data_IF_986997628745
#
_entry.id   IF_986997628745
#
_cell.length_a   1.000
_cell.length_b   1.000
_cell.length_c   1.000
_cell.angle_alpha   90.00
_cell.angle_beta   90.00
_cell.angle_gamma   90.00
#
_symmetry.space_group_name_H-M   'P 1'
#
loop_
_entity.id
_entity.type
_entity.pdbx_description
1 polymer ?
#
# COMPACT_ATOMS: atom_id res chain seq x y z
N UNK A 1 16.55 21.04 -22.41
CA UNK A 1 16.90 20.95 -21.29
C UNK A 1 16.35 19.56 -20.49
N UNK A 2 17.32 18.31 -20.42
CA UNK A 2 16.71 17.55 -19.75
C UNK A 2 16.21 18.00 -18.02
N UNK A 3 15.60 17.92 -17.41
CA UNK A 3 14.84 17.62 -16.12
C UNK A 3 15.57 16.62 -15.02
N UNK A 4 17.03 16.79 -15.49
CA UNK A 4 17.69 16.06 -14.15
C UNK A 4 17.72 16.32 -12.74
N UNK A 5 16.19 16.66 -12.26
CA UNK A 5 16.26 16.84 -10.45
C UNK A 5 15.13 15.59 -10.37
N UNK A 6 16.22 15.38 -9.20
CA UNK A 6 15.48 14.06 -8.25
C UNK A 6 16.26 12.54 -9.12
N UNK A 7 17.79 12.85 -8.30
CA UNK A 7 18.18 11.19 -7.76
C UNK A 7 19.49 11.12 -8.07
N UNK A 8 20.19 11.22 -6.30
CA UNK A 8 21.58 10.25 -6.88
C UNK A 8 21.19 9.20 -5.39
N UNK A 9 21.69 7.94 -6.19
CA UNK A 9 21.64 6.63 -5.97
C UNK A 9 21.32 6.17 -4.33
N UNK A 10 19.91 5.82 -4.08
CA UNK A 10 19.47 5.08 -3.21
C UNK A 10 19.04 3.65 -4.43
N UNK A 11 19.77 2.60 -4.25
CA UNK A 11 19.34 1.34 -5.21
C UNK A 11 17.98 1.00 -5.13
N UNK A 12 17.69 0.67 -6.54
CA UNK A 12 16.00 0.84 -7.40
C UNK A 12 15.61 0.46 -5.97
N UNK A 13 15.89 -0.77 -5.86
CA UNK A 13 15.14 -1.83 -4.48
C UNK A 13 14.81 -0.64 -3.18
N UNK A 14 15.82 0.38 -2.85
CA UNK A 14 15.53 1.24 -1.49
C UNK A 14 14.34 2.08 -1.78
N UNK A 15 14.31 2.69 -3.24
CA UNK A 15 12.91 3.66 -4.22
C UNK A 15 11.99 3.30 -3.55
N UNK A 16 11.96 1.75 -4.20
CA UNK A 16 11.52 0.79 -4.57
C UNK A 16 10.23 0.67 -2.91
N UNK A 17 11.79 0.33 -1.68
CA UNK A 17 10.86 -0.08 -0.29
C UNK A 17 10.29 0.87 0.29
N UNK A 18 10.83 2.34 -0.37
CA UNK A 18 10.57 3.73 0.03
C UNK A 18 8.97 4.32 -0.66
N UNK A 19 8.72 3.78 -1.41
CA UNK A 19 7.16 3.97 -2.48
C UNK A 19 6.38 3.28 -1.63
N UNK A 20 6.73 1.42 -1.57
CA UNK A 20 5.85 1.02 -0.93
C UNK A 20 5.51 1.46 0.20
N UNK A 21 6.23 1.62 1.29
CA UNK A 21 5.86 2.22 2.89
C UNK A 21 5.52 3.27 2.59
N UNK A 22 5.58 4.65 1.67
CA UNK A 22 4.75 5.72 1.59
C UNK A 22 3.32 5.05 1.16
N UNK A 23 2.81 4.20 0.14
CA UNK A 23 1.55 3.61 -0.04
C UNK A 23 1.11 2.83 1.10
N UNK A 24 1.59 2.61 1.98
CA UNK A 24 0.69 1.63 2.98
C UNK A 24 0.84 2.09 3.97
N UNK A 25 1.76 3.83 4.67
CA UNK A 25 1.15 4.62 5.53
C UNK A 25 -0.26 5.25 4.90
N UNK A 26 0.30 6.36 3.51
CA UNK A 26 -1.31 6.48 3.26
C UNK A 26 -2.64 6.09 3.84
N UNK A 27 -2.26 4.18 3.03
CA UNK A 27 -3.50 3.58 3.20
C UNK A 27 -4.18 4.08 4.65
N UNK A 28 -2.97 3.42 5.71
CA UNK A 28 -3.13 3.26 7.05
C UNK A 28 -3.38 4.63 7.47
N UNK A 29 -3.12 6.00 7.19
CA UNK A 29 -3.92 7.18 7.60
C UNK A 29 -5.28 7.09 7.11
N UNK A 30 -5.61 6.79 6.03
CA UNK A 30 -6.80 7.05 5.46
C UNK A 30 -8.02 6.22 6.18
N UNK A 31 -7.11 4.69 6.42
CA UNK A 31 -8.49 4.18 7.29
C UNK A 31 -8.39 4.77 8.55
N UNK A 32 -7.43 5.16 9.59
CA UNK A 32 -7.32 6.01 10.89
C UNK A 32 -8.64 6.91 10.37
N UNK A 33 -8.51 7.67 9.11
CA UNK A 33 -9.13 8.90 9.42
C UNK A 33 -10.92 9.27 9.18
N UNK A 34 -10.89 7.74 8.38
CA UNK A 34 -12.45 6.84 8.34
C UNK A 34 -13.03 6.59 9.19
N UNK A 35 -12.11 5.53 10.38
CA UNK A 35 -12.84 4.42 11.18
C UNK A 35 -11.97 4.60 12.59
N UNK A 36 -11.23 5.90 12.75
CA UNK A 36 -10.23 5.70 14.07
C UNK A 36 -9.18 4.61 14.28
N UNK A 37 -8.85 3.96 13.33
CA UNK A 37 -8.23 2.27 14.12
C UNK A 37 -8.13 2.06 12.57
N UNK A 38 -6.70 1.67 11.95
CA UNK A 38 -6.25 0.70 10.98
C UNK A 38 -7.05 -0.48 10.74
N UNK A 39 -8.61 -0.26 10.04
CA UNK A 39 -9.25 -1.37 9.89
C UNK A 39 -9.74 -1.53 8.53
N UNK A 40 -9.74 -2.41 7.97
CA UNK A 40 -10.79 -2.26 6.50
C UNK A 40 -11.87 -2.77 6.71
N UNK A 41 -13.20 -2.47 6.64
CA UNK A 41 -14.61 -3.24 7.19
C UNK A 41 -14.77 -3.36 5.44
N UNK A 42 -14.98 -5.08 5.90
CA UNK A 42 -15.38 -5.71 4.73
C UNK A 42 -16.94 -6.56 5.33
N UNK A 43 -17.68 -6.79 4.09
CA UNK A 43 -19.30 -7.51 4.57
C UNK A 43 -19.16 -9.02 5.17
N UNK A 44 -17.79 -9.84 5.09
CA UNK A 44 -17.41 -10.61 6.09
C UNK A 44 -16.81 -10.83 7.33
N UNK A 45 -16.79 -9.28 7.93
CA UNK A 45 -15.85 -8.65 9.32
C UNK A 45 -14.94 -8.18 8.53
N UNK A 46 -14.70 -7.60 9.46
CA UNK A 46 -13.55 -6.19 9.68
C UNK A 46 -11.74 -7.03 9.86
N UNK A 47 -11.01 -6.65 8.94
CA UNK A 47 -9.83 -6.86 8.68
C UNK A 47 -8.82 -5.61 9.27
N UNK A 48 -8.13 -6.24 10.39
CA UNK A 48 -6.97 -5.41 11.13
C UNK A 48 -6.16 -5.51 10.46
N UNK A 49 -5.49 -4.48 9.71
CA UNK A 49 -4.24 -4.25 9.01
C UNK A 49 -3.09 -3.39 9.90
N UNK A 50 -1.52 -4.10 9.63
CA UNK A 50 -0.54 -2.98 10.04
C UNK A 50 0.19 -2.83 8.65
N UNK A 51 1.36 -2.07 9.06
CA UNK A 51 2.42 -1.41 7.60
C UNK A 51 2.66 -2.97 7.40
N UNK A 52 3.53 -3.82 8.01
CA UNK A 52 4.67 -4.71 7.64
C UNK A 52 3.62 -5.75 6.91
N UNK A 53 2.13 -5.86 7.47
CA UNK A 53 1.74 -7.48 6.32
C UNK A 53 1.16 -6.47 5.59
N UNK A 54 0.70 -5.05 5.31
CA UNK A 54 0.52 -4.63 4.29
C UNK A 54 1.68 -4.33 2.90
N UNK A 55 2.53 -4.11 3.68
CA UNK A 55 3.97 -4.17 2.24
C UNK A 55 3.81 -5.65 1.60
N UNK A 56 3.95 -6.47 2.74
CA UNK A 56 4.07 -7.49 1.93
C UNK A 56 2.72 -8.33 1.31
N UNK A 57 2.05 -7.85 1.59
CA UNK A 57 0.41 -8.33 0.74
C UNK A 57 0.36 -7.90 -0.45
N UNK A 58 1.04 -6.12 -0.60
CA UNK A 58 0.64 -5.30 -1.79
C UNK A 58 1.63 -6.02 -2.89
N UNK A 59 2.97 -6.05 -2.20
CA UNK A 59 4.64 -6.33 -2.85
C UNK A 59 4.57 -7.80 -3.65
N UNK A 60 3.89 -8.98 -3.13
CA UNK A 60 3.81 -10.17 -3.20
C UNK A 60 2.64 -10.14 -4.53
N UNK A 61 1.70 -9.46 -4.41
CA UNK A 61 0.35 -9.55 -5.09
C UNK A 61 1.13 -8.83 -6.39
N UNK A 62 1.71 -7.97 -6.52
CA UNK A 62 2.02 -7.29 -7.60
C UNK A 62 3.39 -8.38 -8.30
N UNK A 63 4.33 -8.84 -7.81
CA UNK A 63 5.32 -9.86 -8.30
C UNK A 63 4.50 -11.03 -8.92
N UNK A 64 3.52 -11.22 -8.50
CA UNK A 64 3.07 -12.78 -8.70
C UNK A 64 2.23 -12.34 -9.79
N UNK A 65 1.85 -11.14 -10.10
CA UNK A 65 1.01 -10.63 -11.69
C UNK A 65 2.56 -10.65 -12.44
N UNK A 66 3.62 -10.94 -12.00
CA UNK A 66 4.75 -10.68 -13.23
C UNK A 66 4.78 -8.84 -13.08
N UNK A 67 4.93 -8.50 -12.36
CA UNK A 67 5.23 -6.74 -12.20
C UNK A 67 6.85 -6.88 -11.91
N UNK A 68 7.32 -6.50 -12.92
CA UNK A 68 9.14 -6.23 -12.29
C UNK A 68 8.98 -4.73 -11.62
N UNK A 69 10.33 -4.96 -10.82
CA UNK A 69 10.73 -3.70 -9.50
C UNK A 69 10.34 -2.46 -10.08
N UNK A 70 10.52 -2.32 -10.88
CA UNK A 70 10.18 -0.72 -12.08
C UNK A 70 8.92 -0.45 -11.97
N UNK A 71 8.52 -1.65 -12.72
CA UNK A 71 7.24 -1.09 -12.53
C UNK A 71 6.58 -1.28 -11.80
N UNK A 72 6.51 -1.99 -10.51
CA UNK A 72 5.80 -1.76 -9.29
C UNK A 72 6.31 -0.13 -8.55
N UNK A 73 7.51 -0.24 -8.52
CA UNK A 73 7.54 1.27 -7.87
C UNK A 73 6.84 1.98 -9.03
N UNK A 74 6.65 2.20 -9.93
CA UNK A 74 6.31 3.83 -10.94
C UNK A 74 4.77 3.21 -10.68
N UNK A 75 4.03 2.43 -10.25
CA UNK A 75 2.79 1.83 -10.07
C UNK A 75 2.55 2.95 -8.67
N UNK A 76 3.76 2.66 -7.05
CA UNK A 76 3.22 3.22 -6.11
C UNK A 76 3.32 4.68 -5.96
N UNK A 77 4.38 5.34 -6.62
CA UNK A 77 4.51 6.61 -7.43
C UNK A 77 3.20 7.41 -8.20
N UNK A 78 2.71 6.23 -8.66
CA UNK A 78 1.67 6.84 -9.87
C UNK A 78 0.29 6.91 -8.59
N UNK A 79 0.10 6.00 -7.92
CA UNK A 79 -1.07 6.10 -6.94
C UNK A 79 -0.83 7.21 -5.82
N UNK A 80 -0.09 8.02 -5.49
CA UNK A 80 0.33 8.82 -4.82
C UNK A 80 0.12 10.05 -5.01
N UNK A 81 -0.43 11.01 -4.08
CA UNK A 81 -0.72 12.47 -4.92
C UNK A 81 0.22 13.56 -4.35
N UNK A 82 1.89 13.17 -4.79
CA UNK A 82 3.04 14.09 -4.98
C UNK A 82 2.74 15.45 -5.38
N UNK A 83 1.63 15.89 -6.14
CA UNK A 83 1.77 17.03 -6.88
C UNK A 83 1.27 17.69 -5.49
N UNK A 84 0.27 17.63 -4.79
CA UNK A 84 -0.45 18.10 -3.79
C UNK A 84 0.46 18.03 -2.31
N UNK A 85 1.40 16.61 -2.32
CA UNK A 85 2.29 16.78 -1.29
C UNK A 85 3.39 17.65 -1.30
N UNK A 86 4.28 17.81 -2.66
CA UNK A 86 4.58 19.03 -3.24
C UNK A 86 4.73 20.39 -3.16
N UNK A 87 3.35 20.30 -3.11
CA UNK A 87 3.00 21.83 -3.05
C UNK A 87 2.53 22.74 -1.63
N UNK A 88 2.79 21.78 -0.60
CA UNK A 88 2.51 22.60 0.54
C UNK A 88 4.11 23.36 1.19
N UNK A 89 4.47 23.83 0.30
CA UNK A 89 5.37 24.93 0.49
C UNK A 89 5.21 25.91 1.87
N UNK A 90 4.45 25.69 2.54
CA UNK A 90 3.91 26.66 3.01
C UNK A 90 3.04 26.66 4.35
N UNK A 91 3.20 25.25 5.44
CA UNK A 91 2.71 25.62 7.20
C UNK A 91 3.80 25.60 7.88
N UNK A 92 3.98 26.47 8.26
CA UNK A 92 4.85 26.87 9.47
C UNK A 92 4.70 26.16 10.86
N UNK A 93 4.04 24.98 10.34
CA UNK A 93 3.80 23.87 11.42
C UNK A 93 4.75 22.59 11.09
N UNK A 94 5.73 22.92 11.79
CA UNK A 94 6.85 21.36 11.32
C UNK A 94 6.28 20.36 11.22
N UNK A 95 6.60 19.97 10.19
CA UNK A 95 6.36 18.66 9.43
C UNK A 95 6.54 17.42 10.09
N UNK A 96 6.18 16.64 11.17
CA UNK A 96 7.22 15.88 11.47
C UNK A 96 6.72 14.35 10.84
N UNK A 97 7.07 14.24 9.65
CA UNK A 97 7.15 12.85 8.68
C UNK A 97 5.72 12.98 7.83
N UNK A 98 4.94 13.88 7.62
CA UNK A 98 3.89 13.81 6.58
C UNK A 98 3.95 13.31 5.57
N UNK A 99 3.19 11.89 5.36
CA UNK A 99 3.46 10.93 4.23
C UNK A 99 2.76 11.82 3.28
N UNK A 100 3.07 11.62 1.59
CA UNK A 100 1.52 11.63 0.42
C UNK A 100 0.75 11.30 0.22
N UNK A 101 -0.40 11.91 0.58
CA UNK A 101 -1.83 11.37 0.77
C UNK A 101 -2.23 10.53 -0.46
N UNK A 102 -3.08 9.34 -0.81
CA UNK A 102 -3.30 8.35 -1.37
C UNK A 102 -4.54 9.09 -2.98
N UNK A 103 -4.04 9.15 -4.27
CA UNK A 103 -4.94 9.68 -4.67
C UNK A 103 -6.32 9.06 -4.89
N UNK A 104 -7.84 9.56 -5.08
CA UNK A 104 -8.68 8.33 -5.16
C UNK A 104 -9.02 6.98 -5.86
N UNK A 105 -8.30 7.03 -6.76
CA UNK A 105 -7.80 5.72 -7.79
C UNK A 105 -6.89 5.01 -6.77
N UNK A 106 -6.09 5.06 -6.31
CA UNK A 106 -5.24 4.88 -5.35
C UNK A 106 -6.16 4.05 -4.23
N UNK A 107 -6.85 4.90 -3.32
CA UNK A 107 -7.73 3.88 -2.37
C UNK A 107 -8.89 3.45 -2.87
N UNK A 108 -9.39 3.50 -4.80
CA UNK A 108 -10.08 2.40 -4.93
C UNK A 108 -9.42 0.98 -5.07
N UNK A 109 -7.94 1.25 -5.78
CA UNK A 109 -7.64 0.39 -5.85
C UNK A 109 -6.95 -0.57 -4.46
N UNK A 110 -6.99 0.19 -3.44
CA UNK A 110 -6.61 -0.64 -2.51
C UNK A 110 -7.64 -1.31 -1.99
N UNK A 111 -8.37 -0.87 -2.04
CA UNK A 111 -10.05 -1.46 -1.32
C UNK A 111 -10.79 -2.52 -2.08
N UNK A 112 -10.04 -2.22 -3.53
CA UNK A 112 -10.47 -3.57 -4.19
C UNK A 112 -9.65 -4.54 -3.68
N UNK A 113 -7.87 -4.63 -3.61
CA UNK A 113 -7.20 -5.66 -2.88
C UNK A 113 -7.93 -6.43 -1.85
N UNK A 114 -8.31 -5.37 -0.75
CA UNK A 114 -8.86 -6.05 0.32
C UNK A 114 -10.23 -6.78 0.01
N UNK A 115 -11.22 -6.19 -0.63
CA UNK A 115 -12.22 -7.00 -1.18
C UNK A 115 -11.81 -8.15 -1.90
N UNK A 116 -11.29 -8.14 -2.17
CA UNK A 116 -10.55 -9.67 -3.24
C UNK A 116 -10.28 -10.44 -2.10
N UNK A 117 -9.46 -9.90 -1.52
CA UNK A 117 -8.84 -10.53 -0.20
C UNK A 117 -9.92 -11.04 0.80
N UNK A 118 -10.34 -10.34 0.83
CA UNK A 118 -12.15 -10.36 2.24
C UNK A 118 -12.98 -11.81 1.73
N UNK A 119 -12.87 -11.61 0.41
CA UNK A 119 -13.95 -12.83 -0.54
C UNK A 119 -13.21 -14.28 -0.30
N UNK A 120 -11.76 -14.48 -0.44
CA UNK A 120 -10.54 -14.96 -0.99
C UNK A 120 -11.12 -16.01 0.29
N UNK A 121 -10.84 -15.16 1.68
CA UNK A 121 -10.68 -15.83 2.96
C UNK A 121 -12.16 -16.34 3.72
N UNK A 122 -13.18 -15.83 2.98
CA UNK A 122 -15.12 -15.98 3.22
C UNK A 122 -15.00 -17.35 2.64
N UNK A 123 -14.10 -17.56 1.23
CA UNK A 123 -14.47 -18.86 0.46
C UNK A 123 -13.66 -19.99 1.20
N UNK A 124 -12.66 -19.71 1.75
CA UNK A 124 -12.25 -20.76 2.81
C UNK A 124 -12.57 -21.03 3.52
N UNK A 125 -13.57 -20.15 4.18
CA UNK A 125 -13.94 -20.80 5.56
C UNK A 125 -13.29 -19.87 6.55
N UNK A 126 -12.86 -19.02 6.65
CA UNK A 126 -12.53 -18.02 7.56
C UNK A 126 -10.81 -18.33 7.62
N UNK A 127 -9.99 -17.31 8.19
CA UNK A 127 -8.77 -17.16 8.63
C UNK A 127 -7.77 -18.76 8.71
N UNK A 128 -8.79 -19.25 9.85
CA UNK A 128 -7.76 -20.52 10.12
C UNK A 128 -7.53 -21.80 8.83
N UNK A 129 -8.66 -21.70 8.07
CA UNK A 129 -8.28 -22.62 6.91
C UNK A 129 -7.12 -22.40 5.67
N UNK A 130 -7.41 -20.40 5.69
CA UNK A 130 -6.44 -20.15 5.07
C UNK A 130 -5.00 -20.06 5.74
N UNK A 131 -4.48 -20.36 6.38
CA UNK A 131 -3.17 -20.65 7.21
C UNK A 131 -3.28 -22.36 6.72
N UNK A 132 -3.63 -22.99 6.93
CA UNK A 132 -3.94 -24.42 7.05
C UNK A 132 -4.00 -24.24 5.60
N UNK A 133 -4.24 -24.00 4.21
CA UNK A 133 -3.89 -24.15 3.09
C UNK A 133 -2.63 -23.68 2.57
N UNK A 134 -1.94 -22.23 3.12
CA UNK A 134 -0.55 -21.54 2.95
C UNK A 134 -0.02 -22.67 3.33
N UNK A 135 0.39 -23.57 4.34
CA UNK A 135 1.42 -24.60 4.77
C UNK A 135 1.30 -26.09 3.87
N UNK A 136 -0.10 -26.27 3.16
CA UNK A 136 0.38 -27.53 2.08
C UNK A 136 0.91 -27.07 1.09
N UNK A 137 1.06 -25.87 0.70
CA UNK A 137 1.79 -25.47 -1.02
C UNK A 137 3.41 -25.82 -0.82
N UNK A 138 3.85 -25.92 0.81
CA UNK A 138 5.17 -25.81 0.72
C UNK A 138 5.91 -27.77 0.96
N UNK A 139 5.49 -28.21 -0.42
CA UNK A 139 6.36 -29.67 -0.08
C UNK A 139 6.54 -30.03 -1.56
#
# INVERSE_FOLDING_TARGET
MENKAIVPAGSLGLAHQQALAWVCDAYLFHLVSLHRRPVYRHAHGDISLNQPALQGFIDSYLEDKGWDMEKRRAHYINILDLIKYMHRSNSDFIDWGTVPALTPRGIRWMNACFSRLGKMVNSLGGWNNVAKNAGSEVK
#
